data_IF_593978239688
#
_entry.id   IF_593978239688
#
_cell.length_a   1.000
_cell.length_b   1.000
_cell.length_c   1.000
_cell.angle_alpha   90.00
_cell.angle_beta   90.00
_cell.angle_gamma   90.00
#
_symmetry.space_group_name_H-M   'P 1'
#
loop_
_entity.id
_entity.type
_entity.pdbx_description
1 polymer ?
#
# COMPACT_ATOMS: atom_id res chain seq x y z
N UNK A 1 4.09 19.42 -2.75
CA UNK A 1 3.77 18.57 -2.26
C UNK A 1 1.86 18.63 -2.15
N UNK A 2 1.97 17.84 -3.31
CA UNK A 2 0.05 17.64 -3.79
C UNK A 2 -0.22 16.31 -3.68
N UNK A 3 0.71 15.62 -3.44
CA UNK A 3 0.34 13.72 -4.10
C UNK A 3 0.16 13.00 -2.47
N UNK A 4 -0.86 12.40 -2.37
CA UNK A 4 -0.99 11.38 -1.58
C UNK A 4 -0.16 10.83 -0.86
N UNK A 5 0.12 10.26 0.02
CA UNK A 5 1.10 9.34 0.69
C UNK A 5 0.26 7.96 1.20
N UNK A 6 1.20 6.70 1.42
CA UNK A 6 0.29 5.44 1.36
C UNK A 6 -0.49 5.85 2.42
N UNK A 7 -0.36 5.90 3.86
CA UNK A 7 -1.50 6.03 4.86
C UNK A 7 -2.45 6.35 4.01
N UNK A 8 -2.72 7.50 3.23
CA UNK A 8 -3.51 8.34 2.90
C UNK A 8 -4.32 7.83 1.83
N UNK A 9 -3.82 6.73 1.16
CA UNK A 9 -3.98 6.46 -0.04
C UNK A 9 -4.98 4.94 0.58
N UNK A 10 -4.03 3.96 1.58
CA UNK A 10 -4.83 2.77 2.37
C UNK A 10 -6.09 3.21 3.05
N UNK A 11 -6.54 4.37 3.80
CA UNK A 11 -7.25 4.73 4.01
C UNK A 11 -8.42 4.99 3.38
N UNK A 12 -8.19 5.67 2.01
CA UNK A 12 -9.41 5.63 0.82
C UNK A 12 -9.53 4.17 0.58
N UNK A 13 -8.99 3.34 0.49
CA UNK A 13 -9.42 2.69 -0.17
C UNK A 13 -10.27 1.69 0.60
N UNK A 14 -10.10 1.60 1.81
CA UNK A 14 -10.87 1.05 3.31
C UNK A 14 -12.04 1.47 3.84
N UNK A 15 -11.73 3.06 3.73
CA UNK A 15 -13.01 4.11 4.28
C UNK A 15 -13.80 4.14 2.61
N UNK A 16 -13.37 4.23 1.55
CA UNK A 16 -14.61 4.32 0.91
C UNK A 16 -14.23 3.78 -0.57
N UNK A 17 -13.39 3.32 -1.26
CA UNK A 17 -13.83 2.16 -2.44
C UNK A 17 -14.14 0.73 -2.13
N UNK A 18 -14.14 0.27 -1.26
CA UNK A 18 -14.35 -0.85 -0.34
C UNK A 18 -15.89 -0.75 -0.62
N UNK A 19 -16.28 0.29 0.44
CA UNK A 19 -17.39 0.44 0.53
C UNK A 19 -18.39 0.80 -0.86
N UNK A 20 -18.06 1.72 -1.42
CA UNK A 20 -18.59 1.98 -2.72
C UNK A 20 -18.84 0.92 -3.38
N UNK A 21 -18.12 -0.03 -3.42
CA UNK A 21 -18.10 -1.18 -4.40
C UNK A 21 -19.40 -2.39 -3.82
N UNK A 22 -19.14 -2.30 -2.68
CA UNK A 22 -20.52 -3.40 -2.02
C UNK A 22 -21.46 -2.52 -2.13
N UNK A 23 -21.91 -1.72 -1.91
CA UNK A 23 -22.55 -0.89 -2.46
C UNK A 23 -23.41 -1.18 -4.02
N UNK A 24 -22.66 -0.55 -5.06
CA UNK A 24 -22.83 -0.77 -6.47
C UNK A 24 -22.91 -2.06 -6.86
N UNK A 25 -21.99 -2.86 -6.37
CA UNK A 25 -21.51 -4.18 -7.18
C UNK A 25 -22.12 -5.59 -5.87
N UNK A 26 -23.30 -5.72 -5.00
CA UNK A 26 -23.32 -6.65 -4.17
C UNK A 26 -22.63 -7.98 -4.02
N UNK A 27 -22.60 -8.58 -5.48
CA UNK A 27 -22.36 -9.83 -5.85
C UNK A 27 -20.72 -10.04 -6.71
N UNK A 28 -20.85 -8.97 -7.17
CA UNK A 28 -19.22 -9.11 -7.80
C UNK A 28 -17.92 -9.01 -7.05
N UNK A 29 -16.99 -9.98 -7.09
CA UNK A 29 -15.60 -9.64 -6.32
C UNK A 29 -15.20 -8.30 -7.15
N UNK A 30 -14.17 -7.67 -6.41
CA UNK A 30 -12.99 -6.51 -7.03
C UNK A 30 -11.79 -6.97 -7.18
N UNK A 31 -11.18 -6.62 -8.08
CA UNK A 31 -9.56 -6.36 -7.98
C UNK A 31 -9.34 -4.91 -7.93
N UNK A 32 -8.37 -4.69 -6.88
CA UNK A 32 -7.70 -3.03 -7.17
C UNK A 32 -6.00 -3.67 -7.49
N UNK A 33 -6.19 -2.61 -8.49
CA UNK A 33 -4.51 -2.18 -9.33
C UNK A 33 -4.25 -1.29 -8.70
N UNK A 34 -2.98 -0.72 -7.49
CA UNK A 34 -2.22 0.11 -7.42
C UNK A 34 -1.12 0.39 -7.93
N UNK A 35 -0.32 1.61 -8.55
CA UNK A 35 0.76 1.62 -8.85
C UNK A 35 1.84 1.73 -8.50
N UNK A 36 2.65 0.75 -8.20
CA UNK A 36 4.29 1.31 -7.48
C UNK A 36 4.83 2.57 -7.49
N UNK A 37 3.70 3.77 -7.31
CA UNK A 37 4.74 5.00 -7.52
C UNK A 37 5.81 5.12 -6.10
N UNK A 38 6.69 5.91 -6.53
CA UNK A 38 7.66 6.13 -5.35
C UNK A 38 7.11 7.24 -3.92
N UNK A 39 5.80 7.65 -3.99
CA UNK A 39 4.74 8.38 -3.26
C UNK A 39 4.22 7.04 -2.25
N UNK A 40 4.06 6.51 -2.45
CA UNK A 40 3.39 5.11 -1.70
C UNK A 40 4.84 3.96 -1.60
N UNK A 41 6.03 4.46 -1.69
CA UNK A 41 6.92 3.63 -0.80
C UNK A 41 7.14 3.67 0.42
N UNK A 42 6.13 3.37 1.28
CA UNK A 42 5.94 3.14 2.36
C UNK A 42 6.01 2.02 2.87
N UNK A 43 6.70 1.41 3.94
CA UNK A 43 6.92 0.05 4.29
C UNK A 43 5.88 0.19 5.79
N UNK A 44 5.17 -0.97 6.14
CA UNK A 44 4.72 -1.19 6.94
C UNK A 44 5.84 -1.10 8.30
N UNK A 45 4.86 -0.39 9.45
CA UNK A 45 6.28 -0.68 10.37
C UNK A 45 6.83 -1.86 10.51
N UNK A 46 5.61 -2.86 10.89
CA UNK A 46 6.10 -4.46 11.07
C UNK A 46 6.48 -5.23 10.17
N UNK A 47 6.86 -4.53 8.66
CA UNK A 47 7.19 -4.97 7.67
C UNK A 47 9.01 -5.35 7.26
N UNK A 48 9.22 -6.55 7.13
CA UNK A 48 10.68 -7.65 7.08
C UNK A 48 11.19 -6.65 5.91
N UNK A 49 11.93 -5.34 5.83
CA UNK A 49 12.80 -5.27 4.99
C UNK A 49 14.20 -5.98 4.38
N UNK A 50 13.78 -7.05 3.03
CA UNK A 50 15.04 -7.42 3.48
C UNK A 50 16.31 -7.20 3.07
N UNK A 51 16.03 -6.08 2.39
CA UNK A 51 17.59 -4.14 2.07
C UNK A 51 18.14 -4.26 3.47
N UNK A 52 17.46 -4.16 4.71
CA UNK A 52 17.77 -4.05 5.85
C UNK A 52 18.00 -4.79 6.85
N UNK A 53 17.57 -6.29 5.91
CA UNK A 53 18.55 -7.56 6.91
C UNK A 53 20.28 -7.77 7.54
N UNK A 54 20.81 -7.25 6.41
CA UNK A 54 22.32 -7.25 6.38
C UNK A 54 22.87 -7.09 7.75
N UNK A 55 23.46 -7.51 8.87
CA UNK A 55 23.99 -7.52 10.05
C UNK A 55 25.10 -6.93 9.56
N UNK A 56 25.87 -6.76 9.15
CA UNK A 56 26.78 -5.82 8.21
C UNK A 56 27.16 -5.78 6.79
N UNK A 57 27.92 -5.22 6.15
CA UNK A 57 28.21 -4.78 5.11
C UNK A 57 28.99 -6.39 4.85
N UNK A 58 28.98 -7.04 3.96
CA UNK A 58 29.96 -8.24 3.25
C UNK A 58 31.33 -7.56 2.99
N UNK A 59 32.19 -8.37 3.61
CA UNK A 59 33.38 -7.90 3.67
C UNK A 59 34.14 -8.43 2.31
N UNK A 60 34.82 -7.72 1.69
CA UNK A 60 35.82 -7.72 0.77
C UNK A 60 36.68 -8.04 1.42
#
# INVERSE_FOLDING_TARGET
DTWWNSDQLVEQVLKLAISVFKSSFPVCQALFLINNATSHSDYSKDVLRVCAINLHPGRE
#
